data_IF_134863842353
#
_entry.id   IF_134863842353
#
_cell.length_a   1.000
_cell.length_b   1.000
_cell.length_c   1.000
_cell.angle_alpha   90.00
_cell.angle_beta   90.00
_cell.angle_gamma   90.00
#
_symmetry.space_group_name_H-M   'P 1'
#
loop_
_entity.id
_entity.type
_entity.pdbx_description
1 polymer ?
#
# COMPACT_ATOMS: atom_id res chain seq x y z
N UNK A 1 -11.35 65.09 -30.14
CA UNK A 1 -11.94 64.60 -28.87
C UNK A 1 -11.86 63.11 -29.30
N UNK A 2 -12.49 62.27 -31.18
CA UNK A 2 -12.12 61.38 -31.68
C UNK A 2 -11.12 60.50 -31.13
N UNK A 3 -9.85 60.93 -31.31
CA UNK A 3 -8.35 60.52 -31.57
C UNK A 3 -8.30 59.89 -29.82
N UNK A 4 -8.43 60.96 -28.82
CA UNK A 4 -8.05 61.06 -27.59
C UNK A 4 -8.92 59.46 -27.30
N UNK A 5 -10.32 59.47 -27.56
CA UNK A 5 -11.15 58.66 -26.79
C UNK A 5 -10.59 56.98 -27.65
N UNK A 6 -10.28 57.15 -28.83
CA UNK A 6 -9.82 55.82 -29.67
C UNK A 6 -8.34 55.42 -28.47
N UNK A 7 -7.34 56.24 -27.88
CA UNK A 7 -6.19 55.97 -27.36
C UNK A 7 -6.42 55.78 -26.20
N UNK A 8 -7.72 56.41 -25.59
CA UNK A 8 -8.03 55.73 -23.99
C UNK A 8 -8.28 54.34 -24.07
N UNK A 9 -8.93 53.90 -25.28
CA UNK A 9 -9.87 52.64 -25.15
C UNK A 9 -9.35 51.95 -25.48
N UNK A 10 -7.70 52.07 -26.42
CA UNK A 10 -6.97 50.80 -26.74
C UNK A 10 -5.78 50.72 -25.40
N UNK A 11 -5.59 51.52 -24.69
CA UNK A 11 -5.04 51.68 -23.32
C UNK A 11 -6.43 50.67 -21.84
N UNK A 12 -7.46 50.94 -21.65
CA UNK A 12 -8.39 50.21 -21.61
C UNK A 12 -8.17 48.67 -21.85
N UNK A 13 -8.29 48.40 -23.18
CA UNK A 13 -8.50 46.97 -23.67
C UNK A 13 -6.96 46.46 -23.44
N UNK A 14 -6.01 46.91 -23.63
CA UNK A 14 -4.50 46.40 -23.42
C UNK A 14 -4.46 46.07 -21.98
N UNK A 15 -4.98 46.99 -20.89
CA UNK A 15 -5.17 46.24 -19.26
C UNK A 15 -6.03 45.11 -19.19
N UNK A 16 -6.71 45.10 -20.09
CA UNK A 16 -7.83 44.07 -19.78
C UNK A 16 -6.88 43.02 -20.11
N UNK A 17 -6.36 42.72 -21.64
CA UNK A 17 -6.21 41.45 -22.00
C UNK A 17 -4.83 41.00 -21.41
N UNK A 18 -4.24 42.40 -20.27
CA UNK A 18 -2.72 42.02 -19.33
C UNK A 18 -3.60 40.92 -18.48
N UNK A 19 -4.72 41.54 -17.60
CA UNK A 19 -5.19 40.55 -16.84
C UNK A 19 -5.90 39.51 -17.16
N UNK A 20 -6.75 39.14 -18.44
CA UNK A 20 -6.74 38.32 -18.70
C UNK A 20 -5.97 36.87 -19.27
N UNK A 21 -4.39 37.50 -19.53
CA UNK A 21 -3.36 36.54 -19.57
C UNK A 21 -2.97 36.60 -18.24
N UNK A 22 -2.87 36.89 -17.12
CA UNK A 22 -2.43 36.76 -15.81
C UNK A 22 -3.39 35.84 -15.18
N UNK A 23 -4.79 35.92 -15.22
CA UNK A 23 -5.34 35.25 -14.50
C UNK A 23 -5.29 33.14 -15.49
N UNK A 24 -5.30 33.55 -17.22
CA UNK A 24 -5.45 32.06 -17.47
C UNK A 24 -3.59 31.51 -17.04
N UNK A 25 -2.45 32.51 -16.69
CA UNK A 25 -1.21 31.54 -16.24
C UNK A 25 -1.64 31.32 -14.88
N UNK A 26 -2.16 31.81 -14.16
CA UNK A 26 -2.67 31.28 -12.63
C UNK A 26 -3.38 29.79 -12.84
N UNK A 27 -4.52 29.81 -13.66
CA UNK A 27 -5.33 29.01 -13.77
C UNK A 27 -4.65 27.69 -14.46
N UNK A 28 -3.96 27.83 -15.07
CA UNK A 28 -2.76 27.21 -15.92
C UNK A 28 -1.70 26.17 -15.20
N UNK A 29 -1.26 27.09 -14.18
CA UNK A 29 -0.50 26.84 -12.95
C UNK A 29 -0.99 25.56 -12.20
N UNK A 30 -2.36 26.46 -11.55
CA UNK A 30 -3.00 25.50 -10.77
C UNK A 30 -3.76 23.78 -11.37
N UNK A 31 -4.10 23.80 -12.56
CA UNK A 31 -4.23 22.88 -13.44
C UNK A 31 -3.02 22.26 -13.76
N UNK A 32 -1.84 22.54 -13.86
CA UNK A 32 -0.77 22.03 -14.06
C UNK A 32 0.09 20.68 -12.64
N UNK A 33 -0.52 21.96 -11.59
CA UNK A 33 -0.35 21.12 -10.02
C UNK A 33 -0.82 20.13 -10.11
N UNK A 34 -2.27 20.37 -10.29
CA UNK A 34 -3.38 19.12 -10.15
C UNK A 34 -2.92 18.07 -10.38
N UNK A 35 -2.69 18.15 -11.77
CA UNK A 35 -2.72 16.73 -13.08
C UNK A 35 -1.09 16.30 -12.45
N UNK A 36 -0.04 17.12 -12.20
CA UNK A 36 1.35 16.05 -11.44
C UNK A 36 0.66 15.51 -10.18
N UNK A 37 0.17 15.93 -9.35
CA UNK A 37 -0.36 15.14 -8.23
C UNK A 37 -0.99 13.74 -8.70
N UNK A 38 -2.02 14.46 -9.32
CA UNK A 38 -2.73 13.12 -10.15
C UNK A 38 -1.86 11.79 -10.90
N UNK A 39 -1.03 11.87 -11.72
CA UNK A 39 -0.36 11.50 -12.59
C UNK A 39 0.93 10.53 -11.20
N UNK A 40 1.31 11.33 -10.42
CA UNK A 40 2.10 11.37 -9.59
C UNK A 40 1.40 9.90 -8.57
N UNK A 41 0.41 10.30 -8.01
CA UNK A 41 -0.41 9.62 -7.24
C UNK A 41 -0.46 8.11 -7.95
N UNK A 42 -1.36 8.15 -9.31
CA UNK A 42 -1.50 7.09 -9.77
C UNK A 42 -0.35 6.48 -10.51
N UNK A 43 0.66 6.80 -10.45
CA UNK A 43 2.38 6.12 -11.00
C UNK A 43 2.54 5.66 -9.48
N UNK A 44 2.50 6.15 -8.62
CA UNK A 44 2.71 5.52 -6.72
C UNK A 44 2.06 4.20 -7.11
N UNK A 45 0.65 4.17 -7.12
CA UNK A 45 -0.49 3.12 -6.88
C UNK A 45 -0.08 2.15 -7.90
N UNK A 46 0.89 2.43 -9.41
CA UNK A 46 1.11 1.20 -10.38
C UNK A 46 2.36 1.01 -9.30
N UNK A 47 3.18 1.80 -9.24
CA UNK A 47 4.71 0.80 -8.72
C UNK A 47 4.12 -0.28 -7.87
N UNK A 48 3.00 0.53 -7.16
CA UNK A 48 3.11 -0.32 -5.37
C UNK A 48 2.45 -1.63 -6.09
N UNK A 49 1.58 -1.62 -7.20
CA UNK A 49 1.06 -3.11 -7.72
C UNK A 49 1.77 -3.91 -8.03
N UNK A 50 3.21 -3.32 -8.70
CA UNK A 50 4.48 -4.34 -9.05
C UNK A 50 5.01 -4.50 -8.59
N UNK A 51 5.39 -3.65 -7.46
CA UNK A 51 6.64 -4.29 -6.58
C UNK A 51 5.62 -4.06 -4.84
N UNK A 52 4.58 -4.84 -4.94
CA UNK A 52 4.13 -5.72 -3.75
C UNK A 52 4.97 -6.02 -2.52
N UNK A 53 4.87 -5.54 -2.05
CA UNK A 53 6.00 -5.91 -0.12
C UNK A 53 5.46 -7.49 -0.31
N UNK A 54 6.48 -8.17 0.09
CA UNK A 54 6.56 -9.31 0.60
C UNK A 54 5.85 -9.52 1.63
N UNK A 55 4.74 -10.67 2.23
CA UNK A 55 4.23 -10.57 3.47
C UNK A 55 4.47 -12.05 4.02
N UNK A 56 4.23 -12.18 5.23
CA UNK A 56 4.51 -13.54 6.02
C UNK A 56 3.49 -13.15 7.03
N UNK A 57 3.15 -14.34 7.63
CA UNK A 57 2.69 -14.66 8.71
C UNK A 57 3.17 -15.26 10.20
N UNK A 58 3.07 -14.42 11.24
CA UNK A 58 4.01 -15.02 12.41
C UNK A 58 2.75 -15.91 13.34
N UNK A 59 2.71 -16.60 13.83
CA UNK A 59 1.77 -16.82 15.26
C UNK A 59 2.42 -17.12 16.22
N UNK A 60 2.50 -16.18 17.54
CA UNK A 60 3.43 -16.56 19.02
C UNK A 60 2.24 -15.82 19.90
N UNK A 61 2.32 -16.50 21.09
CA UNK A 61 1.26 -16.17 22.53
C UNK A 61 0.16 -15.93 21.94
N UNK A 62 -0.61 -16.78 20.98
CA UNK A 62 -2.17 -16.65 20.86
C UNK A 62 -2.34 -15.56 19.77
N UNK A 63 -1.60 -14.75 19.32
CA UNK A 63 -1.38 -13.65 18.43
C UNK A 63 -1.35 -13.75 16.71
N UNK A 64 -1.60 -13.58 15.73
CA UNK A 64 -1.24 -13.86 14.87
C UNK A 64 -0.66 -12.18 14.33
N UNK A 65 0.30 -12.09 13.91
CA UNK A 65 1.37 -11.06 13.53
C UNK A 65 1.44 -10.99 11.30
N UNK A 66 1.12 -10.14 11.16
CA UNK A 66 1.70 -9.91 9.96
C UNK A 66 2.97 -8.99 9.40
N UNK A 67 3.84 -10.04 9.19
CA UNK A 67 5.01 -9.24 9.45
C UNK A 67 5.15 -9.10 7.62
N UNK A 68 5.11 -7.85 7.17
CA UNK A 68 5.90 -6.66 5.94
C UNK A 68 7.10 -6.61 5.83
N UNK A 69 7.69 -7.36 4.67
CA UNK A 69 8.75 -6.48 3.82
C UNK A 69 8.91 -5.96 2.90
N UNK A 70 8.73 -4.45 2.73
CA UNK A 70 8.44 -3.49 1.62
C UNK A 70 9.68 -3.47 1.10
N UNK A 71 9.49 -3.62 -0.65
CA UNK A 71 10.59 -3.35 -1.91
C UNK A 71 11.18 -2.09 -1.58
N UNK A 72 10.26 -1.15 -1.26
CA UNK A 72 10.12 0.10 -1.17
C UNK A 72 9.51 0.78 -0.10
N UNK A 73 9.59 1.74 0.75
CA UNK A 73 9.06 2.81 1.83
C UNK A 73 7.73 2.83 1.67
N UNK A 74 6.72 2.28 2.43
CA UNK A 74 5.13 2.05 1.99
C UNK A 74 4.73 2.96 3.48
N UNK A 75 3.84 3.38 3.27
CA UNK A 75 2.77 3.81 4.37
C UNK A 75 1.27 3.17 3.68
N UNK A 76 1.14 2.73 5.52
CA UNK A 76 0.08 1.56 6.12
C UNK A 76 -0.98 3.07 6.09
N UNK A 77 -2.27 2.69 6.10
CA UNK A 77 -3.44 3.71 6.92
C UNK A 77 -4.01 2.38 7.57
N UNK A 78 -4.57 1.36 6.97
CA UNK A 78 -5.67 0.42 7.52
C UNK A 78 -4.94 -1.15 7.39
N UNK A 79 -4.99 -1.64 8.44
CA UNK A 79 -5.40 -3.40 8.29
C UNK A 79 -6.84 -3.13 8.09
N UNK A 80 -7.08 -4.63 6.88
CA UNK A 80 -8.06 -5.15 6.76
C UNK A 80 -8.24 -6.92 7.97
N UNK A 81 -9.27 -7.01 8.48
CA UNK A 81 -9.48 -8.19 8.79
C UNK A 81 -11.09 -8.99 8.11
N UNK A 82 -11.17 -9.48 7.35
CA UNK A 82 -12.25 -10.06 6.99
C UNK A 82 -12.71 -11.44 7.36
N UNK A 83 -13.76 -11.36 8.38
CA UNK A 83 -14.40 -12.61 8.84
C UNK A 83 -14.88 -13.84 7.39
N UNK A 84 -15.10 -14.91 7.52
CA UNK A 84 -16.26 -15.77 6.93
C UNK A 84 -17.59 -15.48 6.43
N UNK A 85 -17.77 -14.85 7.74
CA UNK A 85 -18.95 -14.59 7.86
C UNK A 85 -19.67 -13.13 6.79
N UNK A 86 -18.57 -12.10 6.46
CA UNK A 86 -18.88 -11.04 5.50
C UNK A 86 -18.55 -9.98 6.52
N UNK A 87 -18.16 -10.22 7.76
CA UNK A 87 -17.80 -9.00 8.50
C UNK A 87 -15.80 -8.13 8.42
N UNK A 88 -16.30 -7.44 7.63
CA UNK A 88 -14.87 -6.51 7.82
C UNK A 88 -14.58 -5.92 8.90
N UNK A 89 -13.31 -5.63 9.52
CA UNK A 89 -12.93 -4.78 10.22
C UNK A 89 -11.91 -4.34 9.85
N UNK A 90 -11.74 -2.47 10.37
CA UNK A 90 -11.02 -1.82 9.42
C UNK A 90 -9.73 -1.00 11.15
N UNK A 91 -8.79 -1.72 10.83
CA UNK A 91 -7.77 -1.04 12.04
C UNK A 91 -6.83 0.06 11.19
N UNK A 92 -7.23 1.16 12.26
CA UNK A 92 -6.08 2.44 11.57
C UNK A 92 -4.63 2.16 12.33
N UNK A 93 -3.70 2.38 11.52
CA UNK A 93 -2.04 2.36 11.61
C UNK A 93 -1.25 3.47 11.67
N UNK A 94 -1.93 4.10 9.97
CA UNK A 94 -1.27 5.20 9.96
C UNK A 94 0.61 5.57 10.35
N UNK A 95 0.69 4.25 9.67
CA UNK A 95 2.73 4.22 9.88
C UNK A 95 3.34 3.97 8.67
N UNK A 96 4.64 4.13 8.51
CA UNK A 96 5.26 4.10 7.62
C UNK A 96 6.46 2.92 7.93
N UNK A 97 6.63 2.45 6.71
CA UNK A 97 7.03 0.96 6.70
C UNK A 97 8.21 0.75 6.22
N UNK A 98 9.60 1.15 6.37
CA UNK A 98 10.50 1.06 5.46
C UNK A 98 11.54 0.05 5.49
N UNK A 99 11.32 -0.96 6.70
CA UNK A 99 12.25 -1.95 6.87
C UNK A 99 11.09 -3.51 7.40
N UNK A 100 11.71 -4.55 7.59
CA UNK A 100 10.56 -5.50 7.71
C UNK A 100 10.45 -5.05 9.29
N UNK A 101 8.72 -4.83 9.53
CA UNK A 101 7.74 -5.14 10.57
C UNK A 101 7.29 -5.79 10.33
N UNK A 102 7.00 -6.22 11.79
CA UNK A 102 6.28 -7.07 12.65
C UNK A 102 4.63 -6.34 13.42
N UNK A 103 3.74 -6.98 12.70
CA UNK A 103 2.02 -5.70 12.95
C UNK A 103 1.26 -6.99 13.80
N UNK A 104 1.03 -6.85 14.94
CA UNK A 104 -0.04 -7.47 15.86
C UNK A 104 -1.47 -7.56 15.07
N UNK A 105 -2.00 -8.29 14.61
CA UNK A 105 -3.47 -8.20 13.59
C UNK A 105 -4.55 -8.73 14.73
N UNK A 106 -4.67 -9.89 15.28
CA UNK A 106 -5.15 -10.85 15.89
C UNK A 106 -4.48 -10.83 17.28
N UNK A 107 -5.25 -10.76 18.35
CA UNK A 107 -4.96 -10.86 19.98
C UNK A 107 -6.03 -11.90 20.26
N UNK A 108 -5.09 -13.25 20.66
CA UNK A 108 -6.40 -14.47 21.24
C UNK A 108 -6.96 -15.21 20.12
N UNK A 109 -6.14 -15.25 19.14
CA UNK A 109 -7.18 -16.16 17.66
C UNK A 109 -8.01 -17.61 17.85
N UNK A 110 -9.03 -17.06 17.96
CA UNK A 110 -9.97 -18.52 18.76
C UNK A 110 -9.72 -19.94 17.06
N UNK A 111 -9.23 -19.64 15.83
CA UNK A 111 -9.52 -20.49 15.03
C UNK A 111 -10.30 -20.10 14.13
N UNK A 112 -11.11 -19.11 14.06
CA UNK A 112 -11.89 -18.96 13.50
C UNK A 112 -11.59 -18.28 12.22
N UNK A 113 -11.57 -18.78 10.74
CA UNK A 113 -11.16 -18.18 9.52
C UNK A 113 -11.12 -16.92 9.21
N UNK A 114 -10.18 -16.62 8.67
CA UNK A 114 -9.91 -15.05 8.42
C UNK A 114 -9.02 -14.96 7.20
N UNK A 115 -8.97 -14.21 6.64
CA UNK A 115 -8.79 -12.71 5.70
C UNK A 115 -7.77 -11.52 6.39
N UNK A 116 -6.51 -11.51 6.00
CA UNK A 116 -5.88 -10.64 6.70
C UNK A 116 -5.54 -9.67 5.88
N UNK A 117 -4.88 -8.12 5.06
CA UNK A 117 -4.74 -7.50 4.46
C UNK A 117 -4.38 -6.24 5.07
N UNK A 118 -3.82 -5.35 4.27
CA UNK A 118 -3.55 -3.83 4.64
C UNK A 118 -4.28 -2.84 3.32
N UNK A 119 -4.06 -1.13 3.67
CA UNK A 119 -4.78 -0.68 2.87
C UNK A 119 -3.55 0.58 3.11
N UNK A 120 -2.89 1.01 1.97
CA UNK A 120 -2.05 1.87 2.07
C UNK A 120 -2.44 3.57 1.71
N UNK A 121 -1.56 4.36 2.12
CA UNK A 121 -2.00 5.71 1.62
C UNK A 121 -2.50 6.27 0.07
N UNK A 122 -1.80 5.47 -0.63
CA UNK A 122 -2.02 5.67 -2.42
C UNK A 122 -3.39 4.82 -2.85
N UNK A 123 -3.97 4.40 -1.62
CA UNK A 123 -5.49 3.30 -1.56
C UNK A 123 -5.05 1.93 -1.94
N UNK A 124 -4.16 1.26 -2.39
CA UNK A 124 -3.61 0.00 -2.60
C UNK A 124 -4.30 -1.13 -1.79
N UNK A 125 -5.01 -1.95 -2.07
CA UNK A 125 -5.26 -3.05 -0.99
C UNK A 125 -4.54 -4.64 -1.48
N UNK A 126 -4.11 -4.71 -0.43
CA UNK A 126 -2.92 -6.24 -0.48
C UNK A 126 -3.70 -7.26 0.43
N UNK A 127 -3.97 -8.41 0.03
CA UNK A 127 -4.52 -9.44 0.93
C UNK A 127 -3.36 -10.26 0.87
N UNK A 128 -3.04 -10.90 2.39
CA UNK A 128 -1.97 -11.87 2.57
C UNK A 128 -2.74 -13.20 2.19
N UNK A 129 -1.56 -13.71 1.02
CA UNK A 129 -1.79 -15.51 0.33
C UNK A 129 -0.74 -15.72 1.03
N UNK A 130 -0.97 -17.51 1.24
CA UNK A 130 -0.29 -18.73 1.88
C UNK A 130 0.73 -18.81 0.85
N UNK A 131 0.09 -18.90 -0.52
CA UNK A 131 1.11 -19.32 -1.42
C UNK A 131 2.33 -18.20 -1.95
N UNK A 132 2.50 -17.05 -1.30
CA UNK A 132 3.14 -16.14 -1.40
C UNK A 132 4.01 -16.07 -0.36
N UNK A 133 4.08 -17.12 0.78
CA UNK A 133 4.56 -16.62 1.91
C UNK A 133 6.20 -17.19 1.63
N UNK A 134 7.23 -16.20 1.71
CA UNK A 134 8.58 -17.13 2.09
C UNK A 134 8.75 -17.86 3.36
N UNK A 135 7.80 -17.75 3.97
CA UNK A 135 8.07 -19.14 5.76
C UNK A 135 7.58 -20.44 4.94
N UNK A 136 6.78 -20.44 4.37
CA UNK A 136 5.60 -21.64 4.13
C UNK A 136 6.14 -22.17 2.71
N UNK A 137 7.51 -21.55 1.64
CA UNK A 137 7.87 -22.31 0.68
C UNK A 137 7.99 -23.67 0.36
N UNK A 138 8.46 -24.01 1.79
CA UNK A 138 8.73 -25.33 1.88
C UNK A 138 7.78 -26.32 2.30
N UNK A 139 6.72 -26.04 2.37
CA UNK A 139 5.13 -26.43 2.66
C UNK A 139 4.66 -27.44 1.64
N UNK A 140 5.03 -28.72 1.47
CA UNK A 140 4.08 -29.79 0.67
C UNK A 140 2.76 -30.09 0.30
N UNK A 141 2.60 -29.19 1.34
CA UNK A 141 0.79 -29.65 1.64
C UNK A 141 -0.13 -28.78 0.75
N UNK A 142 -0.04 -28.37 -0.61
CA UNK A 142 -0.58 -27.15 -1.84
C UNK A 142 -2.15 -26.96 -0.89
N UNK A 143 -2.80 -27.82 -0.43
CA UNK A 143 -3.47 -28.08 0.07
C UNK A 143 -4.37 -26.67 0.76
N UNK A 144 -3.23 -26.16 1.80
CA UNK A 144 -2.65 -24.76 2.56
C UNK A 144 -2.65 -23.66 1.50
N UNK A 145 -1.78 -23.78 0.83
CA UNK A 145 -0.62 -23.10 0.36
C UNK A 145 -1.96 -21.95 -0.89
N UNK A 146 -2.93 -22.76 -1.62
CA UNK A 146 -3.98 -22.37 -2.23
C UNK A 146 -5.38 -21.68 -1.66
N UNK A 147 -4.90 -21.69 0.05
CA UNK A 147 -5.98 -21.44 0.78
C UNK A 147 -5.94 -19.71 0.52
N UNK A 148 -7.35 -19.43 0.70
CA UNK A 148 -7.46 -17.56 0.62
C UNK A 148 -7.80 -17.15 2.35
N UNK A 149 -7.92 -17.91 3.08
CA UNK A 149 -8.51 -17.77 4.44
C UNK A 149 -7.28 -18.82 5.27
N UNK A 150 -6.49 -17.69 6.52
CA UNK A 150 -6.18 -18.21 7.66
C UNK A 150 -7.11 -18.84 8.73
N UNK A 151 -6.42 -20.64 8.27
CA UNK A 151 -7.39 -21.13 9.23
C UNK A 151 -6.51 -21.76 10.16
N UNK A 152 -6.87 -22.77 11.45
CA UNK A 152 -6.27 -23.36 12.15
C UNK A 152 -5.79 -24.38 11.55
N UNK A 153 -5.37 -24.68 10.44
CA UNK A 153 -4.49 -25.58 9.84
C UNK A 153 -3.68 -24.61 9.29
N UNK A 154 -3.49 -23.78 8.80
CA UNK A 154 -2.94 -22.55 8.39
C UNK A 154 -1.74 -22.68 9.57
N UNK A 155 -2.36 -22.10 11.03
CA UNK A 155 -1.45 -21.75 11.95
C UNK A 155 -0.76 -23.01 12.69
N UNK A 156 -1.35 -24.23 12.65
CA UNK A 156 -0.79 -25.19 13.33
C UNK A 156 0.73 -25.54 12.39
N UNK A 157 0.40 -24.98 11.19
CA UNK A 157 2.15 -24.80 10.44
C UNK A 157 2.64 -24.28 10.61
N UNK A 158 2.20 -22.87 11.16
CA UNK A 158 3.13 -21.51 11.69
C UNK A 158 3.71 -21.83 12.52
N UNK A 159 3.31 -22.47 13.68
CA UNK A 159 3.49 -22.63 15.31
C UNK A 159 4.28 -24.12 14.97
N UNK A 160 4.46 -24.96 14.24
CA UNK A 160 5.39 -26.33 13.76
C UNK A 160 6.40 -25.46 12.93
N UNK A 161 6.49 -24.41 12.54
CA UNK A 161 7.52 -23.59 11.90
C UNK A 161 8.17 -22.84 12.35
N UNK A 162 7.86 -22.14 13.65
CA UNK A 162 8.46 -21.46 14.67
C UNK A 162 9.46 -21.93 15.27
N UNK A 163 10.08 -22.94 14.91
CA UNK A 163 11.30 -23.62 15.21
C UNK A 163 12.69 -23.92 14.43
N UNK A 164 12.11 -23.72 13.39
CA UNK A 164 13.24 -24.32 12.21
C UNK A 164 13.46 -23.47 11.32
N UNK A 165 13.27 -22.23 11.17
CA UNK A 165 13.40 -21.31 10.21
C UNK A 165 13.72 -19.92 10.46
N UNK A 166 15.06 -19.68 11.02
CA UNK A 166 15.83 -18.46 10.93
C UNK A 166 16.24 -18.00 9.55
N UNK A 167 15.30 -17.30 8.98
CA UNK A 167 15.82 -16.27 7.85
C UNK A 167 14.67 -16.15 7.25
N UNK A 168 14.11 -14.67 7.91
CA UNK A 168 13.00 -13.91 7.12
C UNK A 168 14.07 -12.54 6.80
N UNK A 169 15.27 -12.74 7.54
CA UNK A 169 16.66 -11.46 7.05
C UNK A 169 17.25 -12.33 5.47
N UNK A 170 16.36 -13.35 4.76
CA UNK A 170 17.08 -14.35 3.64
C UNK A 170 16.38 -13.27 2.48
N UNK A 171 15.15 -12.25 2.58
CA UNK A 171 14.96 -11.36 1.31
C UNK A 171 15.69 -9.49 1.44
N UNK A 172 16.61 -9.42 2.93
CA UNK A 172 17.04 -8.01 2.48
C UNK A 172 18.93 -8.37 1.78
N UNK A 173 19.14 -8.97 1.48
CA UNK A 173 20.41 -9.24 0.87
C UNK A 173 20.16 -9.47 -0.71
N UNK A 174 20.67 -8.05 -1.75
CA UNK A 174 20.27 -8.03 -2.87
C UNK A 174 21.41 -9.12 -3.78
N UNK A 175 22.88 -9.43 -2.62
CA UNK A 175 23.64 -9.90 -3.36
C UNK A 175 24.19 -11.51 -3.94
N UNK A 176 22.53 -11.95 -3.44
CA UNK A 176 22.27 -13.07 -3.99
C UNK A 176 21.79 -13.79 -5.31
N UNK A 177 21.46 -12.95 -6.39
CA UNK A 177 21.49 -12.93 -7.26
C UNK A 177 22.26 -13.04 -9.01
N UNK A 178 23.71 -12.65 -8.09
CA UNK A 178 24.54 -12.93 -9.60
C UNK A 178 25.54 -14.54 -8.68
N UNK A 179 25.02 -15.11 -8.90
CA UNK A 179 26.18 -16.74 -8.97
C UNK A 179 25.53 -17.14 -10.62
#
# INVERSE_FOLDING_TARGET
MKALSSVLGAYMLLITITFVLFEFVLIANDLASKFREDISSEASRLSMLINNPVMSLKYSGDTIYLCINPIEPLRLKYLIIQYVNGTIVFREIDSVIENYTEIPVLENYDGTPVRIGFVTDNGVVSYYTPSRDPGLLSVTNYSVLNKTYIDNELVSILESNDGSLGNYNGLANPETLNE
#
